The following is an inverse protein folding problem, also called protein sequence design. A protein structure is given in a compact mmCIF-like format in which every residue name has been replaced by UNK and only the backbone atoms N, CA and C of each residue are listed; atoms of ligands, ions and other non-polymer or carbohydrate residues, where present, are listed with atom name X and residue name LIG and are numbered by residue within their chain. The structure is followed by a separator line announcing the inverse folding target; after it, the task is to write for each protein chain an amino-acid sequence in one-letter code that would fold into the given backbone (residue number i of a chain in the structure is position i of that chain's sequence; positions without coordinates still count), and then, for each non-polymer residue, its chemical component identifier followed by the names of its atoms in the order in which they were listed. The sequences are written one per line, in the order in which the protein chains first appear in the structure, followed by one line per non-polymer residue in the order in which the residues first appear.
data_IF_445177679980
#
_entry.id   IF_445177679980
#
_cell.length_a   1.000
_cell.length_b   1.000
_cell.length_c   1.000
_cell.angle_alpha   90.00
_cell.angle_beta   90.00
_cell.angle_gamma   90.00
#
_symmetry.space_group_name_H-M   'P 1'
#
loop_
_entity.id
_entity.type
_entity.pdbx_description
1 polymer ?
#
# COMPACT_ATOMS: atom_id res chain seq x y z
N UNK A 1 -8.40 -22.61 -2.82
CA UNK A 1 -9.64 -21.34 -2.68
C UNK A 1 -9.72 -20.50 -3.63
N UNK A 2 -10.47 -20.04 -4.38
CA UNK A 2 -10.26 -19.47 -5.80
C UNK A 2 -8.72 -18.34 -5.33
N UNK A 3 -8.13 -18.51 -6.58
CA UNK A 3 -6.72 -17.85 -6.88
C UNK A 3 -6.76 -16.92 -7.44
N UNK A 4 -8.17 -16.14 -7.97
CA UNK A 4 -8.52 -15.22 -9.08
C UNK A 4 -8.83 -14.11 -8.20
N UNK A 5 -7.46 -13.17 -8.21
CA UNK A 5 -7.44 -11.49 -7.45
C UNK A 5 -9.06 -11.18 -7.66
N UNK A 6 -9.41 -10.54 -7.01
CA UNK A 6 -10.79 -9.56 -7.26
C UNK A 6 -10.43 -8.77 -8.45
N UNK A 7 -11.54 -8.52 -9.64
CA UNK A 7 -11.15 -7.96 -10.89
C UNK A 7 -11.29 -6.14 -10.76
N UNK A 8 -11.69 -5.81 -9.28
CA UNK A 8 -11.62 -4.31 -8.72
C UNK A 8 -10.27 -4.01 -8.42
N UNK A 9 -9.87 -4.78 -7.67
CA UNK A 9 -8.33 -4.75 -7.60
C UNK A 9 -7.39 -4.54 -8.77
N UNK A 10 -7.35 -3.03 -8.63
CA UNK A 10 -5.94 -2.82 -10.46
C UNK A 10 -5.00 -1.46 -9.49
N UNK A 11 -4.50 -1.15 -9.70
CA UNK A 11 -3.11 -2.36 -10.34
C UNK A 11 -2.93 -3.24 -9.05
N UNK A 12 -2.83 -4.63 -10.00
CA UNK A 12 -2.30 -5.71 -8.87
C UNK A 12 -0.15 -6.01 -9.67
N UNK A 13 -0.11 -5.71 -8.33
CA UNK A 13 1.57 -5.91 -8.17
C UNK A 13 1.72 -7.48 -8.58
N UNK A 14 2.92 -7.59 -9.19
CA UNK A 14 3.54 -8.97 -9.80
C UNK A 14 3.86 -9.75 -8.45
N UNK A 15 4.61 -10.91 -8.07
CA UNK A 15 4.72 -11.81 -7.13
C UNK A 15 6.22 -10.86 -6.37
N UNK A 16 6.90 -10.18 -7.92
CA UNK A 16 8.09 -9.71 -7.73
C UNK A 16 8.39 -7.99 -6.69
N UNK A 17 7.52 -7.67 -7.49
CA UNK A 17 6.86 -6.70 -6.50
C UNK A 17 6.04 -6.83 -5.06
N UNK A 18 5.23 -7.29 -5.28
CA UNK A 18 4.80 -7.54 -4.20
C UNK A 18 5.56 -7.64 -3.10
N UNK A 19 6.60 -8.98 -2.71
CA UNK A 19 7.72 -9.26 -2.16
C UNK A 19 8.75 -7.56 -1.77
N UNK A 20 9.51 -7.20 -3.21
CA UNK A 20 9.97 -5.99 -2.59
C UNK A 20 8.79 -4.62 -2.05
N UNK A 21 7.68 -4.65 -2.63
CA UNK A 21 6.58 -3.85 -1.15
C UNK A 21 6.35 -4.16 0.17
N UNK A 22 6.45 -5.53 0.41
CA UNK A 22 6.56 -5.99 1.58
C UNK A 22 7.36 -5.92 2.61
N UNK A 23 8.93 -5.92 2.30
CA UNK A 23 9.81 -5.34 2.43
C UNK A 23 10.31 -4.28 3.17
N UNK A 24 10.00 -2.82 2.05
CA UNK A 24 9.97 -1.40 2.21
C UNK A 24 9.05 -1.57 3.27
N UNK A 25 7.61 -2.02 3.09
CA UNK A 25 6.55 -2.06 4.45
C UNK A 25 6.90 -1.86 5.94
N UNK A 26 7.95 -3.10 5.54
CA UNK A 26 8.29 -3.59 6.89
C UNK A 26 9.81 -2.84 7.89
N UNK A 27 10.81 -2.39 6.77
CA UNK A 27 11.31 -1.50 7.30
C UNK A 27 10.92 -0.02 7.80
N UNK A 28 9.65 0.65 6.71
CA UNK A 28 8.84 2.12 6.91
C UNK A 28 8.33 1.77 8.30
N UNK A 29 7.80 0.11 8.83
CA UNK A 29 7.18 0.04 10.51
C UNK A 29 8.16 0.29 11.37
N UNK A 30 9.53 -0.38 10.98
CA UNK A 30 10.76 0.04 11.88
C UNK A 30 10.86 1.39 12.47
N UNK A 31 11.09 2.07 11.15
CA UNK A 31 11.00 3.42 11.17
C UNK A 31 9.97 4.37 11.66
N UNK A 32 8.97 3.70 12.05
CA UNK A 32 7.56 4.91 12.22
C UNK A 32 7.06 5.38 11.28
N UNK A 33 7.26 5.36 9.93
CA UNK A 33 7.28 6.07 8.73
C UNK A 33 5.67 5.40 8.21
N UNK A 34 5.19 4.23 8.53
CA UNK A 34 3.92 3.83 8.16
C UNK A 34 2.93 3.91 9.15
N UNK A 35 1.19 3.81 8.45
CA UNK A 35 0.34 3.90 8.91
C UNK A 35 -1.02 3.12 8.40
N UNK A 36 -1.75 1.94 9.25
CA UNK A 36 -2.06 1.23 8.94
C UNK A 36 -3.39 1.35 8.77
N UNK A 37 -4.37 0.68 8.11
CA UNK A 37 -5.78 0.86 8.04
C UNK A 37 -6.54 1.88 7.15
N UNK A 38 -7.53 1.13 6.63
CA UNK A 38 -8.15 2.21 6.01
C UNK A 38 -8.56 3.89 6.08
N UNK A 39 -8.90 3.87 7.91
CA UNK A 39 -8.97 5.41 7.79
C UNK A 39 -8.03 5.93 8.35
N UNK A 40 -6.70 5.95 8.93
CA UNK A 40 -5.35 6.16 9.05
C UNK A 40 -4.55 6.07 7.33
N UNK A 41 -4.99 5.59 6.67
CA UNK A 41 -4.47 5.92 5.47
C UNK A 41 -5.51 7.06 4.63
N UNK A 42 -6.48 7.50 4.62
CA UNK A 42 -7.29 8.09 4.16
C UNK A 42 -6.64 9.87 4.61
N UNK A 43 -6.38 10.27 6.26
CA UNK A 43 -5.91 10.57 6.60
C UNK A 43 -4.28 10.96 6.28
N UNK A 44 -3.44 10.15 6.03
CA UNK A 44 -2.38 10.51 5.01
C UNK A 44 -2.64 11.08 3.94
N UNK A 45 -3.29 10.78 2.74
CA UNK A 45 -3.95 11.15 1.44
C UNK A 45 -4.39 12.53 1.84
N UNK A 46 -5.46 12.79 2.73
CA UNK A 46 -5.90 14.25 2.98
C UNK A 46 -4.41 15.34 3.70
N UNK A 47 -3.42 14.56 4.60
CA UNK A 47 -2.89 16.03 4.93
C UNK A 47 -1.97 15.86 4.26
N UNK A 48 -1.38 15.66 2.99
CA UNK A 48 -0.39 15.22 1.95
C UNK A 48 0.91 14.47 2.44
N UNK A 49 0.79 13.52 3.36
CA UNK A 49 2.24 13.39 3.71
C UNK A 49 2.43 11.45 3.24
N UNK A 50 1.46 11.19 2.25
CA UNK A 50 1.77 10.10 1.72
C UNK A 50 2.45 9.91 0.61
N UNK A 51 3.23 8.97 0.76
CA UNK A 51 4.19 8.62 -0.66
C UNK A 51 3.62 7.70 -1.30
N UNK A 52 2.94 6.24 -0.83
CA UNK A 52 2.24 5.71 -1.98
C UNK A 52 1.44 4.91 -1.13
N UNK A 53 -0.07 4.23 -1.33
CA UNK A 53 -0.47 3.40 -0.45
C UNK A 53 -0.91 1.98 -0.81
N UNK A 54 -0.54 1.33 -0.19
CA UNK A 54 -1.21 -0.63 -0.42
C UNK A 54 -2.28 -0.59 -0.07
N UNK A 55 -2.72 -1.64 -0.57
CA UNK A 55 -4.43 -2.36 -0.70
C UNK A 55 -3.88 -3.54 -0.54
N UNK A 56 -5.05 -4.86 -0.17
CA UNK A 56 -5.22 -5.59 -0.43
C UNK A 56 -6.26 -6.32 -1.01
N UNK A 57 -5.94 -6.98 -2.04
CA UNK A 57 -6.96 -7.48 -3.43
C UNK A 57 -8.14 -8.82 -2.88
N UNK A 58 -7.31 -9.75 -1.11
CA UNK A 58 -8.20 -10.80 -0.92
C UNK A 58 -9.51 -9.76 0.48
N UNK A 59 -9.60 -8.51 0.22
CA UNK A 59 -10.22 -7.76 1.15
C UNK A 59 -11.86 -8.69 0.97
N UNK A 60 -12.40 -8.55 1.88
CA UNK A 60 -13.62 -9.07 1.91
C UNK A 60 -14.83 -8.05 2.75
N UNK A 61 -15.61 -7.38 2.27
CA UNK A 61 -16.03 -7.01 1.23
C UNK A 61 -15.02 -5.92 0.74
N UNK A 62 -14.68 -6.02 -1.16
CA UNK A 62 -13.86 -5.19 -1.11
C UNK A 62 -13.98 -3.54 -1.21
N UNK A 63 -15.22 -3.69 -1.28
CA UNK A 63 -16.09 -2.00 -1.49
C UNK A 63 -15.24 -1.03 -0.38
N UNK A 64 -15.42 -1.92 1.02
CA UNK A 64 -14.57 -0.80 1.59
C UNK A 64 -13.25 -0.35 1.78
N UNK A 65 -12.81 -0.31 0.79
CA UNK A 65 -11.24 -0.01 0.36
C UNK A 65 -11.94 0.89 -1.05
N UNK A 66 -12.31 0.84 -2.06
CA UNK A 66 -12.78 1.52 -3.46
C UNK A 66 -12.36 2.83 -3.49
N UNK A 67 -12.96 3.63 -1.80
CA UNK A 67 -12.82 5.33 -1.91
C UNK A 67 -11.02 5.48 -1.95
N UNK A 68 -10.43 4.63 -1.83
CA UNK A 68 -8.89 5.20 -1.75
C UNK A 68 -8.14 4.87 -2.96
N UNK A 69 -8.42 4.20 -4.07
CA UNK A 69 -8.13 4.51 -5.48
C UNK A 69 -8.45 6.10 -6.07
N UNK A 70 -9.83 6.32 -5.73
CA UNK A 70 -9.96 7.53 -6.24
C UNK A 70 -9.66 8.75 -5.68
N UNK A 71 -9.19 8.91 -4.29
CA UNK A 71 -8.58 9.60 -3.73
C UNK A 71 -7.11 9.94 -3.70
N UNK A 72 -6.50 8.54 -3.93
CA UNK A 72 -5.26 8.68 -4.75
C UNK A 72 -4.98 9.34 -6.17
N UNK A 73 -6.13 9.09 -7.02
CA UNK A 73 -5.76 10.00 -8.16
C UNK A 73 -5.89 11.36 -7.84
N UNK A 74 -7.16 11.70 -6.90
CA UNK A 74 -7.17 13.21 -6.88
C UNK A 74 -5.96 13.72 -6.11
N UNK A 75 -5.50 13.07 -5.20
CA UNK A 75 -4.08 13.43 -4.53
C UNK A 75 -2.91 13.50 -5.54
N UNK A 76 -2.47 12.79 -6.63
CA UNK A 76 -2.04 12.31 -7.33
C UNK A 76 -0.34 11.32 -6.27
N UNK A 77 -1.02 10.73 -5.38
CA UNK A 77 -0.45 10.15 -4.95
C UNK A 77 -0.78 8.58 -5.56
N UNK A 78 0.79 7.58 -5.90
CA UNK A 78 0.58 5.57 -6.06
C UNK A 78 -0.07 5.10 -5.62
N UNK A 79 -0.73 4.21 -5.96
CA UNK A 79 -1.20 3.00 -5.22
C UNK A 79 -1.38 1.78 -5.82
N UNK A 80 -1.30 0.97 -5.19
CA UNK A 80 -1.06 -0.72 -5.47
C UNK A 80 -1.88 -1.84 -4.76
N UNK A 81 -2.18 -2.74 -5.23
CA UNK A 81 -3.40 -4.23 -4.91
C UNK A 81 -1.72 -5.01 -4.36
N UNK A 82 -1.89 -5.58 -3.52
CA UNK A 82 -1.14 -6.47 -2.97
C UNK A 82 -2.08 -7.96 -3.08
N UNK A 83 -1.56 -9.10 -3.09
CA UNK A 83 -2.69 -10.68 -2.90
C UNK A 83 -3.16 -10.68 -1.91
N UNK A 84 -2.56 -10.55 -0.36
CA UNK A 84 -2.84 -10.44 0.57
C UNK A 84 -2.81 -9.65 1.92
N UNK A 85 -3.93 -10.00 2.22
CA UNK A 85 -3.98 -9.04 3.33
C UNK A 85 -3.35 -9.36 4.77
N UNK A 86 -3.18 -10.91 5.17
CA UNK A 86 -2.50 -11.37 5.83
C UNK A 86 -0.97 -10.94 5.66
N UNK A 87 -0.11 -11.05 4.39
CA UNK A 87 0.96 -10.52 4.30
C UNK A 87 1.56 -9.61 4.45
N UNK A 88 0.41 -8.60 4.12
CA UNK A 88 0.32 -7.33 4.62
C UNK A 88 0.82 -7.08 6.30
N UNK A 89 -0.38 -7.81 6.63
CA UNK A 89 -0.27 -7.25 8.06
C UNK A 89 1.07 -7.26 8.94
N UNK A 90 1.37 -8.85 8.32
CA UNK A 90 2.72 -9.54 8.75
C UNK A 90 4.04 -8.12 8.48
N UNK A 91 3.84 -7.74 7.03
CA UNK A 91 4.60 -6.64 7.19
C UNK A 91 4.65 -5.25 7.95
N UNK A 92 3.34 -5.11 8.12
CA UNK A 92 2.74 -4.17 9.12
C UNK A 92 3.14 -4.42 10.40
N UNK A 93 4.00 -5.65 10.62
CA UNK A 93 4.17 -6.09 12.39
C UNK A 93 3.18 -6.32 13.36
N UNK A 94 2.09 -6.75 12.71
CA UNK A 94 0.69 -6.82 13.69
C UNK A 94 0.45 -8.31 12.89
N UNK A 95 -0.68 -8.99 13.95
CA UNK A 95 -0.97 -10.66 13.49
C UNK A 95 -2.15 -10.19 13.05
N UNK A 96 -2.76 -9.45 12.80
CA UNK A 96 -4.18 -9.49 12.37
C UNK A 96 -3.91 -9.11 10.93
N UNK A 97 -5.01 -9.11 9.84
CA UNK A 97 -4.86 -9.02 8.94
C UNK A 97 -4.78 -7.34 9.03
N UNK A 98 -4.13 -6.78 7.53
CA UNK A 98 -4.11 -5.18 6.99
C UNK A 98 -4.57 -5.11 5.75
N UNK A 99 -5.63 -4.30 5.46
CA UNK A 99 -6.47 -3.96 4.28
C UNK A 99 -6.12 -2.70 3.59
N UNK A 100 -5.65 -1.72 4.18
CA UNK A 100 -4.70 -0.77 3.62
C UNK A 100 -3.31 -0.52 4.71
N UNK A 101 -2.31 0.44 3.81
CA UNK A 101 -1.32 0.64 4.68
C UNK A 101 -0.85 1.95 3.66
N UNK A 102 -0.41 2.88 4.41
CA UNK A 102 0.13 4.58 4.01
C UNK A 102 1.53 4.31 3.61
N UNK A 103 2.33 4.63 3.33
CA UNK A 103 4.27 4.75 3.47
C UNK A 103 4.06 6.40 3.44
N UNK A 104 4.78 6.55 4.74
CA UNK A 104 4.81 8.40 5.26
C UNK A 104 5.60 9.26 4.60
N UNK A 105 5.89 10.49 4.28
CA UNK A 105 6.77 10.80 3.70
C UNK A 105 7.72 10.89 4.67
N UNK A 106 9.03 10.92 4.87
CA UNK A 106 10.69 11.58 5.86
C UNK A 106 11.95 11.86 4.56
N UNK A 107 11.95 12.98 4.32
CA UNK A 107 13.09 13.28 3.76
C UNK A 107 14.75 12.88 4.47
N UNK A 108 14.55 12.62 5.57
CA UNK A 108 15.82 12.13 6.42
C UNK A 108 15.90 10.94 6.36
N UNK A 109 14.66 10.10 5.73
CA UNK A 109 14.66 8.71 6.09
C UNK A 109 15.87 7.79 5.15
N UNK A 110 16.52 7.00 5.67
CA UNK A 110 17.29 5.85 5.23
C UNK A 110 17.14 4.86 4.35
N UNK A 111 15.70 5.00 4.31
CA UNK A 111 15.07 4.15 3.21
C UNK A 111 14.35 5.00 1.57
N UNK A 112 14.62 6.02 1.86
CA UNK A 112 14.29 7.24 0.92
C UNK A 112 14.11 6.65 -0.52
N UNK A 113 15.33 5.93 -0.98
CA UNK A 113 15.80 5.87 -2.34
C UNK A 113 15.11 4.47 -2.33
N UNK A 114 14.74 3.46 -1.65
CA UNK A 114 13.83 2.63 -2.01
C UNK A 114 12.37 2.74 -2.14
N UNK A 115 11.48 3.70 -1.23
CA UNK A 115 10.31 4.25 -1.33
C UNK A 115 10.33 4.82 -2.75
N UNK A 116 11.30 5.57 -3.27
CA UNK A 116 10.74 6.28 -4.44
C UNK A 116 11.46 4.84 -5.86
N UNK A 117 12.20 4.22 -5.78
CA UNK A 117 12.21 3.37 -6.61
C UNK A 117 10.83 2.31 -6.37
N UNK A 118 10.32 1.94 -5.43
CA UNK A 118 8.85 1.38 -5.42
C UNK A 118 8.12 1.76 -6.02
N UNK A 119 7.66 3.72 -5.72
CA UNK A 119 6.45 4.68 -6.34
C UNK A 119 6.97 4.44 -7.80
N UNK A 120 8.04 4.52 -8.52
CA UNK A 120 8.29 4.69 -9.62
C UNK A 120 7.77 3.62 -10.54
N UNK A 121 7.69 1.99 -9.93
CA UNK A 121 7.01 0.74 -10.36
C UNK A 121 5.88 0.53 -10.20
N UNK A 122 5.35 1.44 -9.08
CA UNK A 122 4.01 1.29 -9.12
C UNK A 122 3.40 2.20 -9.98
N UNK A 123 3.91 3.92 -9.88
CA UNK A 123 3.21 4.77 -11.32
C UNK A 123 3.64 3.97 -12.95
N UNK A 124 4.48 3.14 -13.04
CA UNK A 124 4.46 2.51 -14.26
C UNK A 124 3.30 1.37 -14.42
N UNK A 125 2.18 1.00 -13.58
CA UNK A 125 1.31 -0.10 -13.08
C UNK A 125 0.13 0.50 -13.65
N UNK A 126 0.11 1.75 -13.52
CA UNK A 126 -1.32 2.96 -13.63
C UNK A 126 -1.17 3.16 -14.83
N UNK A 127 -0.41 3.33 -16.02
CA UNK A 127 -0.21 3.68 -17.72
C UNK A 127 -1.13 2.29 -18.20
#
# INVERSE_FOLDING_TARGET
MSTTPNPKAFPLADSALTQQILDVVQQSQNLRQLKKGANETTKTLNRGISEFIIMAADTEPIEILLHLPLLCEDKNVPYVFVPSKSALGRACGVSRPVIAASVTTNDASAIKNQIYAIKDKIETLLI
#
